data_IF_794227938780
#
_entry.id   IF_794227938780
#
_cell.length_a   1.000
_cell.length_b   1.000
_cell.length_c   1.000
_cell.angle_alpha   90.00
_cell.angle_beta   90.00
_cell.angle_gamma   90.00
#
_symmetry.space_group_name_H-M   'P 1'
#
loop_
_entity.id
_entity.type
_entity.pdbx_description
1 polymer ?
#
# COMPACT_ATOMS: atom_id res chain seq x y z
N UNK A 1 -0.40 45.26 15.41
CA UNK A 1 0.77 44.11 15.73
C UNK A 1 0.08 42.88 15.19
N UNK A 2 -1.14 42.66 14.91
CA UNK A 2 -1.89 40.64 14.32
C UNK A 2 -1.61 40.32 12.82
N UNK A 3 -1.35 41.77 12.50
CA UNK A 3 -0.90 41.15 10.73
C UNK A 3 0.31 41.04 10.59
N UNK A 4 1.28 41.09 11.73
CA UNK A 4 2.64 40.54 11.73
C UNK A 4 2.64 39.11 11.75
N UNK A 5 1.85 38.39 12.62
CA UNK A 5 1.55 37.39 13.53
C UNK A 5 1.55 36.24 12.89
N UNK A 6 0.38 36.64 11.54
CA UNK A 6 0.21 35.62 10.27
C UNK A 6 1.31 35.70 8.97
N UNK A 7 1.72 36.63 8.84
CA UNK A 7 2.79 36.69 8.01
C UNK A 7 3.95 35.25 8.53
N UNK A 8 4.17 35.80 9.79
CA UNK A 8 5.11 34.53 10.46
C UNK A 8 4.21 33.00 10.77
N UNK A 9 3.44 32.94 10.88
CA UNK A 9 2.75 31.88 10.89
C UNK A 9 2.84 30.76 9.62
N UNK A 10 2.36 31.89 8.26
CA UNK A 10 2.48 31.18 6.93
C UNK A 10 3.79 31.13 6.49
N UNK A 11 5.10 31.80 6.97
CA UNK A 11 5.95 31.97 6.60
C UNK A 11 6.56 30.07 7.40
N UNK A 12 6.51 30.15 8.53
CA UNK A 12 6.84 28.42 9.04
C UNK A 12 5.97 27.72 8.65
N UNK A 13 4.67 27.55 8.15
CA UNK A 13 4.18 26.65 7.20
C UNK A 13 4.70 26.29 6.00
N UNK A 14 5.09 27.45 5.25
CA UNK A 14 5.93 27.32 3.61
C UNK A 14 7.04 26.65 4.23
N UNK A 15 8.06 26.73 5.24
CA UNK A 15 9.52 26.56 5.83
C UNK A 15 9.02 24.99 6.21
N UNK A 16 8.17 24.47 6.85
CA UNK A 16 7.67 23.36 7.07
C UNK A 16 7.67 22.12 5.67
N UNK A 17 6.99 22.55 4.53
CA UNK A 17 6.91 22.27 3.28
C UNK A 17 8.07 22.12 3.09
N UNK A 18 9.02 22.91 2.60
CA UNK A 18 9.93 22.62 2.14
C UNK A 18 11.13 22.62 2.54
N UNK A 19 11.07 21.42 3.90
CA UNK A 19 12.02 20.80 4.80
C UNK A 19 12.01 19.17 4.35
N UNK A 20 10.32 18.73 3.47
CA UNK A 20 10.49 17.80 3.08
C UNK A 20 11.23 16.63 1.75
N UNK A 21 11.59 18.17 0.98
CA UNK A 21 11.72 17.89 -0.31
C UNK A 21 13.36 17.76 -0.09
N UNK A 22 14.34 17.27 1.01
CA UNK A 22 15.53 17.29 0.75
C UNK A 22 16.38 15.87 0.98
N UNK A 23 15.42 15.06 0.85
CA UNK A 23 16.38 13.63 0.34
C UNK A 23 16.21 13.47 -0.94
N UNK A 24 16.79 14.27 -1.57
CA UNK A 24 17.58 13.33 -2.41
C UNK A 24 19.09 13.62 -2.02
N UNK A 25 19.54 12.30 -1.38
CA UNK A 25 20.67 12.16 -1.15
C UNK A 25 21.83 12.38 -1.97
N UNK A 26 22.48 13.78 -2.21
CA UNK A 26 23.64 14.18 -3.04
C UNK A 26 24.94 12.95 -2.67
N UNK A 27 25.14 12.04 -3.13
CA UNK A 27 26.32 11.50 -2.86
C UNK A 27 26.57 9.85 -3.27
N UNK A 28 25.38 9.63 -3.26
CA UNK A 28 25.30 8.06 -3.57
C UNK A 28 25.16 7.46 -5.45
N UNK A 29 25.76 6.89 -5.55
CA UNK A 29 26.28 6.81 -7.15
C UNK A 29 25.24 6.12 -7.97
N UNK A 30 24.51 6.51 -8.84
CA UNK A 30 23.96 5.61 -9.41
C UNK A 30 24.14 4.36 -10.46
N UNK A 31 23.80 3.15 -9.63
CA UNK A 31 24.14 1.87 -10.62
C UNK A 31 23.00 0.98 -10.81
N UNK A 32 23.22 0.34 -11.61
CA UNK A 32 22.40 -0.88 -11.55
C UNK A 32 23.23 -2.42 -11.42
N UNK A 33 22.40 -3.39 -10.92
CA UNK A 33 23.08 -4.51 -10.37
C UNK A 33 22.44 -5.63 -11.06
N UNK A 34 23.46 -6.19 -12.19
CA UNK A 34 22.73 -8.01 -12.97
C UNK A 34 22.16 -8.76 -12.17
N UNK A 35 21.62 -9.77 -12.40
CA UNK A 35 21.21 -11.16 -12.02
C UNK A 35 23.04 -11.58 -11.87
N UNK A 36 23.90 -11.48 -12.19
CA UNK A 36 25.15 -11.99 -11.74
C UNK A 36 25.71 -11.46 -10.77
N UNK A 37 24.95 -10.69 -10.35
CA UNK A 37 25.39 -9.80 -9.37
C UNK A 37 27.18 -8.82 -9.69
N UNK A 38 27.17 -8.43 -10.28
CA UNK A 38 27.86 -7.26 -11.11
C UNK A 38 26.92 -6.25 -11.13
N UNK A 39 28.01 -4.70 -10.64
CA UNK A 39 27.34 -3.75 -10.07
C UNK A 39 28.28 -2.82 -10.86
N UNK A 40 27.30 -2.11 -11.63
CA UNK A 40 27.84 -0.81 -13.04
C UNK A 40 27.53 0.35 -12.72
N UNK A 41 28.08 1.16 -12.26
CA UNK A 41 27.92 2.94 -11.95
C UNK A 41 28.07 3.36 -12.70
N UNK A 42 27.05 4.53 -12.40
CA UNK A 42 27.24 5.55 -14.01
C UNK A 42 27.04 7.23 -13.25
N UNK A 43 27.03 7.67 -13.79
CA UNK A 43 26.57 9.39 -13.53
C UNK A 43 25.31 9.59 -13.97
N UNK A 44 24.94 8.96 -14.86
CA UNK A 44 23.38 9.16 -15.36
C UNK A 44 22.65 7.84 -15.40
N UNK A 45 21.77 7.53 -14.95
CA UNK A 45 21.05 6.13 -15.20
C UNK A 45 19.51 6.90 -15.88
N UNK A 46 19.47 5.90 -17.16
CA UNK A 46 17.98 6.52 -17.59
C UNK A 46 16.89 5.57 -18.07
N UNK A 47 15.56 5.37 -17.90
CA UNK A 47 14.84 4.42 -18.14
C UNK A 47 14.72 4.42 -19.69
N UNK A 48 14.62 3.77 -20.58
CA UNK A 48 14.22 4.63 -21.95
C UNK A 48 12.95 3.24 -22.59
N UNK A 49 12.19 3.48 -22.98
CA UNK A 49 10.90 2.86 -23.53
C UNK A 49 10.46 3.39 -24.64
N UNK A 50 11.21 3.33 -26.03
CA UNK A 50 10.94 4.11 -27.11
C UNK A 50 9.98 3.37 -27.60
N UNK A 51 8.70 3.59 -28.42
CA UNK A 51 7.49 3.48 -28.95
C UNK A 51 7.40 1.90 -29.99
N UNK A 52 8.72 1.56 -30.61
CA UNK A 52 8.87 0.26 -31.55
C UNK A 52 10.27 -0.45 -31.10
N UNK A 53 10.77 0.11 -30.12
CA UNK A 53 12.33 -0.78 -30.23
C UNK A 53 11.91 -1.15 -28.38
N UNK A 54 12.80 -2.20 -28.21
CA UNK A 54 12.90 -2.65 -26.80
C UNK A 54 13.31 -1.73 -25.43
N UNK A 55 12.86 -2.15 -24.22
CA UNK A 55 13.12 -0.78 -23.43
C UNK A 55 14.73 -1.05 -23.27
N UNK A 56 15.30 -0.32 -22.91
CA UNK A 56 16.55 -0.43 -21.89
C UNK A 56 16.87 0.40 -21.17
N UNK A 57 17.88 0.18 -20.14
CA UNK A 57 18.36 1.23 -19.36
C UNK A 57 19.75 1.83 -20.23
N UNK A 58 19.83 3.10 -19.89
CA UNK A 58 20.93 3.78 -20.20
C UNK A 58 21.75 4.38 -19.55
N UNK A 59 22.96 4.09 -19.30
CA UNK A 59 24.20 4.46 -18.67
C UNK A 59 24.83 5.62 -18.84
N UNK A 60 25.04 6.87 -19.06
CA UNK A 60 26.31 7.83 -19.29
C UNK A 60 26.05 8.29 -20.31
N UNK A 61 25.05 7.24 -21.00
CA UNK A 61 24.43 8.29 -22.70
C UNK A 61 24.88 6.96 -23.42
N UNK A 62 25.58 5.90 -23.10
CA UNK A 62 26.63 5.04 -24.03
C UNK A 62 26.81 3.81 -23.63
N UNK A 63 26.13 3.21 -22.40
CA UNK A 63 25.97 1.50 -21.90
C UNK A 63 24.46 1.63 -21.96
N UNK A 64 24.00 0.45 -22.68
CA UNK A 64 22.84 0.03 -22.72
C UNK A 64 22.68 -1.19 -21.88
N UNK A 65 21.62 -1.91 -21.12
CA UNK A 65 21.84 -2.56 -20.61
C UNK A 65 20.08 -3.20 -20.88
N UNK A 66 19.66 -4.55 -21.22
CA UNK A 66 18.39 -4.77 -21.12
C UNK A 66 17.49 -4.81 -19.79
N UNK A 67 16.40 -4.36 -19.18
CA UNK A 67 15.77 -5.19 -18.27
C UNK A 67 15.71 -5.94 -17.58
N UNK A 68 15.92 -6.93 -18.21
CA UNK A 68 15.45 -8.56 -18.26
C UNK A 68 17.33 -8.66 -17.50
N UNK A 69 18.19 -8.03 -17.67
CA UNK A 69 19.62 -8.52 -16.62
C UNK A 69 19.79 -8.05 -15.96
N UNK A 70 18.67 -6.80 -15.35
CA UNK A 70 18.71 -5.94 -14.25
C UNK A 70 18.10 -6.36 -12.97
N UNK A 71 18.89 -6.78 -11.92
CA UNK A 71 18.05 -7.36 -10.65
C UNK A 71 17.77 -5.99 -10.09
N UNK A 72 18.58 -4.97 -9.37
CA UNK A 72 18.20 -3.55 -8.81
C UNK A 72 19.29 -2.72 -9.34
N UNK A 73 18.24 -1.48 -8.75
CA UNK A 73 18.96 0.09 -9.66
C UNK A 73 18.85 0.74 -9.27
N UNK A 74 19.76 1.65 -8.62
CA UNK A 74 19.46 3.36 -7.93
C UNK A 74 19.25 4.18 -8.79
N UNK A 75 18.26 5.27 -8.74
CA UNK A 75 18.14 5.96 -9.55
C UNK A 75 17.74 7.36 -8.90
N UNK A 76 17.99 8.58 -9.36
CA UNK A 76 17.39 9.53 -8.86
C UNK A 76 16.16 9.84 -7.55
N UNK A 77 15.40 8.88 -8.24
CA UNK A 77 13.72 8.75 -7.50
C UNK A 77 14.16 7.90 -6.39
N UNK A 78 14.97 6.86 -6.57
CA UNK A 78 15.13 6.26 -5.20
C UNK A 78 15.60 5.11 -5.69
N UNK A 79 15.60 3.74 -4.88
CA UNK A 79 16.49 2.43 -4.91
C UNK A 79 14.81 1.33 -5.59
N UNK A 80 15.30 0.53 -6.36
CA UNK A 80 14.43 -0.03 -7.19
C UNK A 80 14.63 -1.51 -7.60
N UNK A 81 14.16 -2.73 -7.04
CA UNK A 81 14.33 -4.20 -7.05
C UNK A 81 13.14 -4.56 -8.18
N UNK A 82 13.56 -5.68 -8.39
CA UNK A 82 12.62 -6.40 -9.28
C UNK A 82 11.93 -7.40 -9.06
N UNK A 83 10.26 -6.90 -9.67
CA UNK A 83 9.68 -7.73 -8.66
C UNK A 83 9.55 -9.05 -9.87
N UNK A 84 9.26 -9.20 -11.22
CA UNK A 84 9.15 -9.65 -12.64
C UNK A 84 9.60 -9.37 -13.63
N UNK A 85 9.50 -10.90 -14.16
CA UNK A 85 10.76 -11.46 -15.95
C UNK A 85 10.79 -10.07 -16.76
N UNK A 86 9.61 -9.34 -16.61
CA UNK A 86 9.35 -8.44 -18.18
C UNK A 86 10.46 -7.62 -18.21
N UNK A 87 10.12 -6.77 -19.46
CA UNK A 87 10.73 -6.07 -20.23
C UNK A 87 10.51 -4.11 -19.30
N UNK A 88 9.11 -3.82 -18.29
CA UNK A 88 8.51 -2.53 -17.96
C UNK A 88 8.78 -1.80 -16.93
N UNK A 89 9.44 -0.64 -17.11
CA UNK A 89 9.37 -0.27 -15.50
C UNK A 89 8.70 -0.66 -14.62
N UNK A 90 7.34 -0.73 -15.05
CA UNK A 90 6.40 -1.03 -13.78
C UNK A 90 7.03 -2.81 -13.21
N UNK A 91 7.59 -3.59 -13.64
CA UNK A 91 8.25 -4.68 -13.25
C UNK A 91 9.09 -4.67 -12.12
N UNK A 92 9.40 -3.38 -11.79
CA UNK A 92 10.64 -2.58 -10.77
C UNK A 92 9.92 -2.20 -9.70
N UNK A 93 9.77 -2.65 -8.04
CA UNK A 93 9.36 -1.93 -6.92
C UNK A 93 10.25 -0.96 -6.47
N UNK A 94 9.58 0.32 -6.21
CA UNK A 94 10.31 1.28 -5.38
C UNK A 94 10.78 1.05 -3.71
N UNK A 95 11.65 0.94 -3.08
CA UNK A 95 11.97 1.07 -1.79
C UNK A 95 11.98 2.31 -1.09
N UNK A 96 10.64 1.51 0.05
CA UNK A 96 9.82 2.53 1.02
C UNK A 96 10.94 2.42 2.01
N UNK A 97 11.16 1.23 2.60
CA UNK A 97 12.00 0.69 3.94
C UNK A 97 13.08 0.19 3.75
N UNK A 98 14.22 0.81 4.11
CA UNK A 98 15.52 -0.47 4.14
C UNK A 98 16.13 -1.22 5.55
N UNK A 99 15.86 -2.28 5.34
CA UNK A 99 15.97 -3.34 6.66
C UNK A 99 16.98 -4.88 6.40
N UNK A 100 16.32 -5.60 7.32
CA UNK A 100 16.67 -6.68 7.14
C UNK A 100 15.48 -7.05 6.67
N UNK A 101 14.51 -6.97 7.02
CA UNK A 101 13.44 -6.64 5.92
C UNK A 101 13.18 -5.69 5.05
N UNK A 102 13.27 -5.26 3.83
CA UNK A 102 13.01 -4.08 2.83
C UNK A 102 11.54 -4.16 2.57
N UNK A 103 10.93 -3.21 2.17
CA UNK A 103 10.18 -2.79 1.59
C UNK A 103 9.70 -1.92 0.36
N UNK A 104 8.75 -2.61 -0.47
CA UNK A 104 8.89 -2.23 -2.14
C UNK A 104 7.56 -1.48 -2.32
N UNK A 105 7.28 -0.69 -3.31
CA UNK A 105 5.97 -0.88 -3.74
C UNK A 105 6.13 -0.77 -5.37
N UNK A 106 5.39 -1.06 -6.06
CA UNK A 106 4.66 -0.57 -7.43
C UNK A 106 3.19 -0.01 -7.60
N UNK A 107 3.19 1.16 -8.59
CA UNK A 107 1.65 1.88 -8.59
C UNK A 107 1.46 0.87 -9.75
N UNK A 108 0.11 0.19 -9.38
CA UNK A 108 -0.79 -0.48 -10.73
C UNK A 108 -2.09 -0.20 -10.84
N UNK A 109 -2.22 0.31 -12.38
CA UNK A 109 -3.08 0.59 -12.52
C UNK A 109 -4.18 -0.10 -12.91
N UNK A 110 -5.32 -0.25 -12.18
CA UNK A 110 -6.32 -1.34 -12.15
C UNK A 110 -7.70 -0.96 -13.00
N UNK A 111 -8.03 -1.25 -14.03
CA UNK A 111 -9.33 -1.04 -14.61
C UNK A 111 -10.41 -1.21 -14.26
N UNK A 112 -11.25 -1.22 -12.90
CA UNK A 112 -11.77 -1.44 -12.77
C UNK A 112 -13.54 -1.69 -13.70
N UNK A 113 -13.39 -2.79 -14.21
CA UNK A 113 -14.35 -3.25 -15.62
C UNK A 113 -15.28 -3.82 -14.58
N UNK A 114 -15.80 -3.69 -13.32
CA UNK A 114 -17.10 -3.68 -12.58
C UNK A 114 -16.86 -2.81 -10.90
N UNK A 115 -17.97 -2.18 -11.10
CA UNK A 115 -19.38 -2.02 -10.17
C UNK A 115 -20.06 -1.29 -10.30
N UNK A 116 -20.68 -1.26 -10.86
CA UNK A 116 -22.04 0.21 -10.09
C UNK A 116 -23.15 0.11 -8.57
N UNK A 117 -22.50 0.08 -7.54
CA UNK A 117 -23.05 -0.07 -6.33
C UNK A 117 -22.69 1.00 -5.01
N UNK A 118 -24.13 1.83 -4.62
CA UNK A 118 -23.14 2.33 -3.15
C UNK A 118 -22.78 1.81 -2.76
N UNK A 119 -21.35 1.61 -2.78
CA UNK A 119 -20.17 0.79 -1.90
C UNK A 119 -19.57 1.74 -1.31
N UNK A 120 -19.98 1.58 -0.10
CA UNK A 120 -18.80 1.93 1.12
C UNK A 120 -17.57 1.42 1.00
N UNK A 121 -16.55 1.91 0.76
CA UNK A 121 -15.00 1.12 0.48
C UNK A 121 -14.81 -0.01 1.29
N UNK A 122 -15.10 -1.40 0.78
CA UNK A 122 -14.29 -2.29 1.01
C UNK A 122 -13.52 -2.72 0.34
N UNK A 123 -12.74 -3.39 0.76
CA UNK A 123 -11.63 -3.81 0.44
C UNK A 123 -11.23 -5.03 -0.03
N UNK A 124 -11.82 -6.24 -0.64
CA UNK A 124 -11.57 -7.61 -0.87
C UNK A 124 -12.86 -8.30 -0.64
N UNK A 125 -13.31 -9.30 -1.74
CA UNK A 125 -14.47 -10.15 -1.41
C UNK A 125 -16.29 -9.74 -1.88
N UNK A 126 -16.39 -9.18 -2.84
CA UNK A 126 -17.38 -8.73 -3.59
C UNK A 126 -18.05 -9.99 -3.74
N UNK A 127 -19.43 -9.91 -2.79
CA UNK A 127 -20.59 -10.98 -3.08
C UNK A 127 -21.59 -10.41 -4.10
N UNK A 128 -21.65 -10.88 -5.28
CA UNK A 128 -22.03 -10.49 -6.20
C UNK A 128 -23.52 -10.00 -5.59
N UNK A 129 -23.82 -8.67 -6.61
CA UNK A 129 -25.50 -8.21 -5.85
C UNK A 129 -25.50 -7.66 -7.96
N UNK A 130 -26.85 -7.70 -8.15
CA UNK A 130 -27.08 -7.17 -9.43
C UNK A 130 -27.43 -5.63 -9.34
N UNK A 131 -26.45 -4.94 -9.97
CA UNK A 131 -26.31 -3.36 -10.33
C UNK A 131 -25.70 -2.77 -12.01
N UNK A 132 -26.37 -2.63 -12.23
CA UNK A 132 -26.83 -1.81 -14.05
C UNK A 132 -25.31 -0.92 -14.57
N UNK A 133 -24.85 -1.46 -14.85
CA UNK A 133 -23.41 -1.14 -15.83
C UNK A 133 -22.63 -0.03 -15.84
N UNK A 134 -22.11 0.62 -14.69
CA UNK A 134 -20.83 1.86 -14.77
C UNK A 134 -19.29 1.50 -15.03
N UNK A 135 -19.28 2.30 -16.29
CA UNK A 135 -17.88 2.50 -16.73
C UNK A 135 -16.50 2.65 -15.42
N UNK A 136 -15.63 1.88 -14.81
CA UNK A 136 -15.35 2.47 -13.92
C UNK A 136 -13.67 3.40 -14.08
N UNK A 137 -13.32 4.44 -13.61
CA UNK A 137 -12.23 4.94 -13.82
C UNK A 137 -11.08 4.08 -13.64
N UNK A 138 -9.95 4.52 -14.20
CA UNK A 138 -8.82 3.89 -13.94
C UNK A 138 -8.29 4.21 -12.36
N UNK A 139 -8.24 3.66 -11.49
CA UNK A 139 -7.44 4.13 -10.02
C UNK A 139 -6.23 3.17 -9.54
N UNK A 140 -5.51 4.20 -9.52
CA UNK A 140 -3.99 3.83 -9.16
C UNK A 140 -3.71 2.81 -7.98
N UNK A 141 -3.17 2.14 -7.97
CA UNK A 141 -3.02 1.45 -6.11
C UNK A 141 -1.71 0.85 -6.04
N UNK A 142 -1.21 1.13 -4.93
CA UNK A 142 0.25 0.84 -4.48
C UNK A 142 -0.30 -0.54 -4.19
N UNK A 143 0.92 -1.38 -4.93
CA UNK A 143 1.01 -2.87 -4.49
C UNK A 143 2.51 -3.51 -3.66
N UNK A 144 2.43 -3.60 -2.49
CA UNK A 144 3.70 -3.92 -1.46
C UNK A 144 3.64 -5.25 -2.09
N UNK A 145 5.43 -4.88 -1.30
CA UNK A 145 6.20 -5.98 -1.16
C UNK A 145 7.55 -6.14 -0.48
N UNK A 146 7.80 -6.93 -0.08
CA UNK A 146 9.14 -6.77 1.15
C UNK A 146 9.86 -8.23 0.58
N UNK A 147 10.86 -8.05 1.22
CA UNK A 147 12.41 -8.81 1.10
C UNK A 147 12.87 -9.32 2.43
N UNK A 148 13.34 -10.36 2.77
CA UNK A 148 14.30 -11.05 3.84
C UNK A 148 15.31 -10.95 3.35
N UNK A 149 16.34 -10.28 3.83
CA UNK A 149 17.70 -10.20 3.52
C UNK A 149 18.16 -10.59 3.09
N UNK A 150 18.15 -9.81 1.66
CA UNK A 150 18.44 -10.05 -0.17
C UNK A 150 17.85 -11.29 -0.32
N UNK A 151 16.81 -12.02 -0.05
CA UNK A 151 15.88 -13.45 -0.88
C UNK A 151 14.92 -12.50 -1.60
N UNK A 152 14.15 -13.54 -2.13
CA UNK A 152 13.50 -13.12 -3.35
C UNK A 152 12.44 -12.20 -2.45
N UNK A 153 11.73 -11.86 -3.46
CA UNK A 153 10.79 -10.88 -3.47
C UNK A 153 9.72 -11.21 -3.58
N UNK A 154 8.69 -11.19 -2.40
CA UNK A 154 8.11 -11.35 -2.02
C UNK A 154 6.33 -10.33 -1.92
N UNK A 155 5.03 -10.68 -2.11
CA UNK A 155 3.50 -10.03 -2.03
C UNK A 155 3.94 -10.06 -0.26
N UNK A 156 3.55 -8.34 0.28
CA UNK A 156 3.59 -8.08 1.44
C UNK A 156 2.04 -8.41 1.94
N UNK A 157 1.82 -9.37 2.03
CA UNK A 157 0.43 -10.27 3.19
C UNK A 157 0.98 -10.63 4.73
N UNK A 158 -0.13 -10.73 5.00
CA UNK A 158 -0.19 -11.61 6.33
C UNK A 158 0.30 -12.92 6.21
N UNK A 159 0.58 -13.44 5.36
CA UNK A 159 1.00 -15.04 5.52
C UNK A 159 2.41 -14.96 5.32
N UNK A 160 2.26 -14.76 3.80
CA UNK A 160 4.09 -14.01 3.88
C UNK A 160 4.94 -13.88 4.67
N UNK A 161 4.46 -12.76 5.44
CA UNK A 161 5.08 -11.65 6.90
C UNK A 161 5.13 -12.88 7.76
N UNK A 162 4.43 -13.99 8.22
CA UNK A 162 3.91 -14.41 9.48
C UNK A 162 4.99 -15.84 9.44
N UNK A 163 5.57 -16.15 7.49
CA UNK A 163 6.59 -17.06 7.57
C UNK A 163 7.69 -16.87 7.93
N UNK A 164 7.94 -15.11 6.97
CA UNK A 164 9.08 -14.79 7.12
C UNK A 164 10.08 -13.85 8.33
N UNK A 165 8.69 -13.66 9.24
CA UNK A 165 8.85 -13.19 10.92
C UNK A 165 8.61 -14.10 11.51
N UNK A 166 8.77 -15.44 11.55
CA UNK A 166 8.42 -16.71 12.32
C UNK A 166 9.97 -16.93 13.70
N UNK A 167 10.96 -16.49 12.92
CA UNK A 167 11.75 -16.04 13.93
C UNK A 167 11.86 -15.01 15.23
N UNK A 168 10.79 -14.20 14.81
CA UNK A 168 10.82 -12.94 15.80
C UNK A 168 9.75 -13.05 16.38
N UNK A 169 10.02 -13.62 18.23
CA UNK A 169 8.48 -13.89 18.89
C UNK A 169 7.97 -11.94 19.17
N UNK A 170 8.75 -11.07 18.84
CA UNK A 170 8.02 -9.95 18.98
C UNK A 170 7.19 -9.47 17.83
N UNK A 171 8.01 -9.88 16.31
CA UNK A 171 7.21 -9.51 15.16
C UNK A 171 6.08 -10.16 14.96
N UNK A 172 5.98 -11.76 15.91
CA UNK A 172 4.89 -12.19 15.71
C UNK A 172 3.18 -11.88 16.42
N UNK A 173 3.84 -11.80 17.60
CA UNK A 173 2.96 -10.79 18.53
C UNK A 173 2.22 -10.02 17.77
N UNK A 174 2.71 -8.89 16.76
CA UNK A 174 2.13 -7.58 16.26
C UNK A 174 1.47 -8.31 15.14
N UNK A 175 1.72 -9.61 14.31
CA UNK A 175 1.12 -9.94 13.75
C UNK A 175 -0.13 -11.00 14.16
N UNK A 176 -0.14 -11.77 15.13
CA UNK A 176 -1.54 -11.89 15.51
C UNK A 176 -2.68 -10.75 16.06
N UNK A 177 -1.87 -9.71 16.34
CA UNK A 177 -2.62 -8.61 16.74
C UNK A 177 -3.60 -8.20 15.41
N UNK A 178 -2.88 -8.05 14.63
CA UNK A 178 -3.64 -7.64 13.21
C UNK A 178 -4.33 -9.12 12.89
N UNK A 179 -4.45 -10.05 13.13
CA UNK A 179 -5.41 -10.60 12.77
C UNK A 179 -6.27 -10.76 13.93
N UNK A 180 -6.33 -10.74 14.72
CA UNK A 180 -7.86 -10.68 15.72
C UNK A 180 -8.46 -9.39 15.51
N UNK A 181 -7.40 -8.17 15.06
CA UNK A 181 -7.66 -6.54 14.71
C UNK A 181 -8.82 -7.48 13.20
N UNK A 182 -8.40 -8.08 12.55
CA UNK A 182 -9.68 -8.25 11.25
C UNK A 182 -10.40 -9.10 11.61
N UNK A 183 -10.69 -10.34 12.44
CA UNK A 183 -11.36 -10.57 12.70
C UNK A 183 -12.45 -10.38 13.30
N UNK A 184 -11.72 -9.46 14.43
CA UNK A 184 -12.99 -8.52 15.27
C UNK A 184 -13.68 -7.21 13.85
N UNK A 185 -12.81 -6.75 13.67
CA UNK A 185 -13.71 -6.38 12.17
C UNK A 185 -14.55 -6.96 11.24
N UNK A 186 -14.76 -8.28 10.92
CA UNK A 186 -15.38 -8.93 10.13
C UNK A 186 -16.59 -9.41 10.68
N UNK A 187 -15.89 -9.85 12.02
CA UNK A 187 -17.52 -10.15 13.05
C UNK A 187 -18.08 -8.97 13.24
N UNK A 188 -17.73 -7.72 13.39
CA UNK A 188 -18.79 -6.67 13.46
C UNK A 188 -19.61 -6.54 11.93
N UNK A 189 -19.03 -6.65 10.76
CA UNK A 189 -19.76 -6.44 9.55
C UNK A 189 -20.83 -7.46 9.67
N UNK A 190 -20.19 -8.42 10.00
CA UNK A 190 -21.33 -9.47 9.74
C UNK A 190 -22.72 -9.16 10.97
N UNK A 191 -22.33 -8.86 11.73
CA UNK A 191 -23.05 -8.53 13.22
C UNK A 191 -24.31 -6.88 12.38
N UNK A 192 -23.30 -6.15 11.86
CA UNK A 192 -23.71 -5.19 11.64
C UNK A 192 -24.70 -5.13 10.41
N UNK A 193 -24.81 -6.24 9.76
CA UNK A 193 -25.15 -6.88 8.23
C UNK A 193 -26.36 -7.51 8.98
N UNK A 194 -25.60 -8.37 9.37
CA UNK A 194 -27.40 -9.03 10.61
C UNK A 194 -28.58 -8.03 11.01
N UNK A 195 -28.03 -7.18 11.53
CA UNK A 195 -29.24 -6.27 12.43
C UNK A 195 -29.94 -5.80 11.49
N UNK A 196 -28.77 -4.62 10.66
CA UNK A 196 -29.91 -4.02 9.63
C UNK A 196 -30.73 -5.37 8.43
N UNK A 197 -30.61 -6.43 8.05
CA UNK A 197 -31.55 -7.16 7.26
C UNK A 197 -32.74 -7.32 8.38
N UNK A 198 -32.45 -7.90 9.45
CA UNK A 198 -33.54 -8.11 10.65
C UNK A 198 -34.33 -6.69 10.99
N UNK A 199 -33.63 -5.52 10.87
CA UNK A 199 -34.01 -3.91 10.92
C UNK A 199 -35.61 -3.93 9.83
N UNK A 200 -34.81 -4.18 8.82
CA UNK A 200 -35.40 -3.78 7.51
C UNK A 200 -36.67 -4.96 7.59
N UNK A 201 -36.32 -6.34 8.14
CA UNK A 201 -37.66 -7.26 7.85
C UNK A 201 -38.58 -7.12 8.87
N UNK A 202 -38.21 -6.05 9.90
CA UNK A 202 -39.65 -5.84 11.15
C UNK A 202 -39.98 -4.49 10.81
N UNK A 203 -38.91 -3.78 10.07
CA UNK A 203 -40.47 -2.55 9.25
C UNK A 203 -41.26 -3.31 8.41
N UNK A 204 -40.85 -4.00 7.25
CA UNK A 204 -41.74 -4.71 6.57
C UNK A 204 -42.73 -5.64 7.48
N UNK A 205 -42.98 -6.28 7.99
CA UNK A 205 -43.62 -6.98 9.04
C UNK A 205 -44.39 -6.43 9.83
N UNK A 206 -44.35 -5.31 10.39
CA UNK A 206 -44.99 -4.44 11.04
C UNK A 206 -45.83 -3.58 10.50
N UNK A 207 -46.22 -3.01 9.74
CA UNK A 207 -46.93 -2.42 8.70
C UNK A 207 -46.66 -0.88 9.01
N UNK A 208 -45.58 -0.19 9.83
CA UNK A 208 -45.60 1.15 10.15
C UNK A 208 -45.54 1.93 8.96
N UNK A 209 -46.86 2.54 8.70
CA UNK A 209 -47.17 3.64 7.69
C UNK A 209 -46.59 4.85 8.97
N UNK A 210 -45.35 4.80 9.16
CA UNK A 210 -44.64 6.47 9.50
C UNK A 210 -43.02 6.35 9.56
N UNK A 211 -42.68 7.74 9.07
CA UNK A 211 -41.58 7.81 8.99
C UNK A 211 -40.10 7.38 9.66
N UNK A 212 -40.73 6.85 10.86
CA UNK A 212 -39.43 6.38 11.78
C UNK A 212 -38.88 5.02 11.65
N UNK A 213 -37.74 5.55 11.37
CA UNK A 213 -36.67 4.28 11.32
C UNK A 213 -36.46 3.46 11.84
N UNK A 214 -36.27 2.23 11.52
CA UNK A 214 -36.57 1.16 13.42
C UNK A 214 -34.96 1.39 13.85
N UNK A 215 -34.58 1.52 15.06
CA UNK A 215 -33.92 1.55 15.92
C UNK A 215 -32.59 0.48 15.62
N UNK A 216 -33.27 -0.68 15.25
CA UNK A 216 -31.85 -1.77 14.94
C UNK A 216 -31.76 -1.69 13.54
N UNK A 217 -31.89 -0.85 12.52
CA UNK A 217 -30.95 0.11 11.63
C UNK A 217 -30.09 0.71 11.71
N UNK A 218 -30.70 1.99 12.78
CA UNK A 218 -29.47 3.15 13.22
C UNK A 218 -28.44 2.56 14.32
N UNK A 219 -28.78 1.42 15.09
CA UNK A 219 -27.66 0.22 15.64
C UNK A 219 -26.88 -0.27 14.69
N UNK A 220 -27.49 -1.05 13.31
CA UNK A 220 -26.74 -1.95 12.65
C UNK A 220 -25.61 -0.65 12.32
N UNK A 221 -26.35 0.34 11.63
CA UNK A 221 -25.40 1.46 10.76
C UNK A 221 -24.39 1.55 11.84
N UNK A 222 -24.42 2.54 12.84
CA UNK A 222 -23.71 2.89 13.69
C UNK A 222 -22.30 1.72 14.17
N UNK A 223 -23.11 0.43 14.47
CA UNK A 223 -21.88 -0.75 14.29
C UNK A 223 -20.77 -0.52 12.93
N UNK A 224 -21.89 -0.63 11.89
CA UNK A 224 -20.60 -1.32 10.67
C UNK A 224 -19.86 -0.25 10.60
N UNK A 225 -20.08 1.42 11.26
CA UNK A 225 -19.15 2.79 11.09
C UNK A 225 -17.78 2.57 11.62
N UNK A 226 -18.06 1.94 12.69
CA UNK A 226 -17.06 1.57 14.09
C UNK A 226 -15.53 1.08 13.44
N UNK A 227 -15.79 -0.04 12.85
CA UNK A 227 -14.41 -0.46 11.97
C UNK A 227 -13.45 0.74 11.47
N UNK A 228 -13.89 1.92 10.98
CA UNK A 228 -13.60 2.48 9.95
C UNK A 228 -12.98 3.34 11.09
N UNK A 229 -13.41 3.60 11.95
CA UNK A 229 -13.12 5.11 12.81
C UNK A 229 -12.21 4.57 13.44
N UNK A 230 -11.73 3.20 14.12
CA UNK A 230 -10.83 2.38 14.55
C UNK A 230 -9.64 2.50 13.23
N UNK A 231 -9.81 2.42 12.78
CA UNK A 231 -8.68 2.36 11.39
C UNK A 231 -7.88 3.59 11.12
N UNK A 232 -8.38 4.58 11.65
CA UNK A 232 -7.74 6.42 11.50
C UNK A 232 -7.02 5.93 12.37
N UNK A 233 -7.53 5.31 13.50
CA UNK A 233 -6.61 5.72 14.89
C UNK A 233 -5.05 5.11 14.88
N UNK A 234 -5.20 4.05 14.41
CA UNK A 234 -4.58 2.96 15.17
C UNK A 234 -3.49 2.73 13.90
N UNK A 235 -2.29 2.85 14.30
CA UNK A 235 -0.97 2.16 13.66
C UNK A 235 -1.09 1.10 12.61
N UNK A 236 -0.46 0.61 11.54
CA UNK A 236 -1.18 -0.63 10.86
C UNK A 236 0.11 -1.52 11.34
N UNK A 237 -0.53 -2.52 12.37
CA UNK A 237 0.10 -3.53 12.78
C UNK A 237 1.42 -4.50 12.21
N UNK A 238 0.48 -4.42 10.80
CA UNK A 238 1.84 -4.87 10.03
C UNK A 238 3.26 -4.21 9.72
N UNK A 239 2.77 -2.98 9.34
CA UNK A 239 4.39 -2.21 9.82
C UNK A 239 4.56 -2.38 10.89
N UNK A 240 4.05 -2.24 12.27
CA UNK A 240 4.82 -2.80 13.46
C UNK A 240 5.83 -3.84 13.56
N UNK A 241 5.27 -4.80 13.17
CA UNK A 241 5.85 -6.12 13.30
C UNK A 241 7.57 -6.06 12.22
N UNK A 242 7.12 -5.47 11.24
CA UNK A 242 8.37 -5.23 10.59
C UNK A 242 9.21 -4.63 10.77
N UNK A 243 9.04 -3.41 11.64
CA UNK A 243 9.81 -2.28 12.31
C UNK A 243 10.66 -3.19 13.35
N UNK A 244 9.40 -4.10 14.13
CA UNK A 244 10.28 -4.58 15.69
C UNK A 244 11.44 -5.65 14.93
N UNK A 245 11.24 -6.70 13.49
CA UNK A 245 12.07 -7.41 13.73
C UNK A 245 13.49 -6.63 12.47
N UNK A 246 13.31 -5.66 12.26
CA UNK A 246 14.08 -4.67 11.65
C UNK A 246 15.26 -3.86 13.10
N UNK A 247 14.38 -4.04 14.47
CA UNK A 247 15.03 -3.21 15.23
C UNK A 247 15.57 -4.11 16.25
N UNK A 248 15.20 -5.02 16.18
CA UNK A 248 15.50 -6.60 17.27
C UNK A 248 17.16 -6.76 16.28
N UNK A 249 18.27 -6.73 17.34
CA UNK A 249 19.40 -7.74 16.51
C UNK A 249 19.53 -9.24 16.82
N UNK A 250 20.54 -9.18 16.16
CA UNK A 250 20.75 -10.81 15.94
C UNK A 250 21.57 -11.20 16.64
N UNK A 251 21.34 -12.31 17.98
CA UNK A 251 22.28 -12.54 18.81
C UNK A 251 22.73 -14.05 18.14
#
# INVERSE_FOLDING_TARGET
>A
MIKKLYFLVFFCWVAVECAWSQNVTSGQPFFIELHNGERVYAQRLQFKSPVFKQNFFLLDDTLRYAPEAVKYFQSQDGYYARVDAGRRFSNFAQREQAGRISTYYVYRTEYNSYSPGIGIGMGGYGMGGYGMGGYGYPTQRRVYYFEKEKGPLQPLTYKNLRVALSDNPGSMESLHDYKKGQNIQTGMYVAGAGLMVAGVAQQFRSGYSGSSVSPLLLVGAGISLLPQLFRLVKKDKLSEAIELYNYTPQN
#
